data_IF_719335829204
#
_entry.id   IF_719335829204
#
_cell.length_a   1.000
_cell.length_b   1.000
_cell.length_c   1.000
_cell.angle_alpha   90.00
_cell.angle_beta   90.00
_cell.angle_gamma   90.00
#
_symmetry.space_group_name_H-M   'P 1'
#
loop_
_entity.id
_entity.type
_entity.pdbx_description
1 polymer ?
#
# COMPACT_ATOMS: atom_id res chain seq x y z
N UNK A 1 12.95 27.86 17.06
CA UNK A 1 12.12 26.50 16.19
C UNK A 1 13.00 25.84 15.86
N UNK A 2 12.89 24.30 15.89
CA UNK A 2 13.56 23.84 14.94
C UNK A 2 12.98 23.55 13.52
N UNK A 3 13.42 23.29 12.13
CA UNK A 3 13.00 23.26 10.82
C UNK A 3 11.87 22.40 10.70
N UNK A 4 10.74 22.21 10.25
CA UNK A 4 9.75 21.70 10.28
C UNK A 4 10.44 20.41 9.39
N UNK A 5 10.50 19.02 9.68
CA UNK A 5 11.31 17.64 9.17
C UNK A 5 9.93 17.38 8.10
N UNK A 6 10.74 17.40 6.88
CA UNK A 6 9.97 17.22 5.80
C UNK A 6 10.23 15.19 5.68
N UNK A 7 9.24 14.71 5.61
CA UNK A 7 9.07 13.52 5.13
C UNK A 7 9.66 12.99 4.06
N UNK A 8 10.65 12.07 4.07
CA UNK A 8 10.85 11.94 2.31
C UNK A 8 9.96 10.77 1.79
N UNK A 9 10.17 11.61 0.26
CA UNK A 9 8.64 11.13 -0.17
C UNK A 9 9.21 10.14 -1.02
N UNK A 10 10.32 9.87 -1.43
CA UNK A 10 11.05 8.83 -1.79
C UNK A 10 10.43 7.35 -1.72
N UNK A 11 10.58 6.84 -0.65
CA UNK A 11 9.81 5.10 -0.35
C UNK A 11 8.64 5.37 -1.16
N UNK A 12 7.88 6.47 -1.03
CA UNK A 12 6.64 5.99 -1.48
C UNK A 12 6.37 5.77 -2.85
N UNK A 13 7.20 6.85 -4.04
CA UNK A 13 7.49 6.68 -4.95
C UNK A 13 7.91 5.26 -5.44
N UNK A 14 9.28 5.15 -4.61
CA UNK A 14 9.35 3.36 -5.24
C UNK A 14 8.44 2.45 -4.98
N UNK A 15 7.86 2.70 -3.95
CA UNK A 15 6.46 1.49 -3.98
C UNK A 15 5.60 1.60 -5.00
N UNK A 16 4.94 2.70 -5.34
CA UNK A 16 4.19 3.12 -6.68
C UNK A 16 4.94 2.18 -7.34
N UNK A 17 6.09 2.57 -8.31
CA UNK A 17 6.93 2.04 -9.06
C UNK A 17 7.13 0.48 -9.14
N UNK A 18 7.31 0.14 -7.85
CA UNK A 18 7.12 -1.04 -7.53
C UNK A 18 5.63 -2.10 -7.82
N UNK A 19 4.93 -1.16 -7.13
CA UNK A 19 3.67 -2.01 -7.71
C UNK A 19 3.44 -1.78 -9.22
N UNK A 20 3.97 -0.97 -10.45
CA UNK A 20 3.91 -0.75 -11.32
C UNK A 20 5.01 -2.13 -11.98
N UNK A 21 5.91 -2.23 -11.68
CA UNK A 21 6.77 -3.27 -11.92
C UNK A 21 6.45 -4.65 -11.61
N UNK A 22 5.76 -5.07 -10.38
CA UNK A 22 4.89 -6.00 -10.00
C UNK A 22 4.02 -6.29 -11.76
N UNK A 23 3.50 -5.65 -12.14
CA UNK A 23 2.43 -5.73 -12.59
C UNK A 23 3.26 -6.25 -14.56
N UNK A 24 4.29 -6.14 -14.48
CA UNK A 24 4.76 -6.25 -15.51
C UNK A 24 5.80 -7.64 -16.17
N UNK A 25 5.40 -7.78 -14.47
CA UNK A 25 6.13 -9.25 -14.46
C UNK A 25 4.62 -10.25 -14.48
N UNK A 26 3.36 -9.56 -14.38
CA UNK A 26 2.46 -11.05 -14.51
C UNK A 26 1.90 -11.16 -15.78
N UNK A 27 1.76 -12.71 -15.39
CA UNK A 27 1.15 -13.10 -16.71
C UNK A 27 -0.23 -12.82 -17.64
N UNK A 28 -0.03 -12.38 -18.91
CA UNK A 28 -1.09 -11.84 -19.69
C UNK A 28 -2.45 -11.68 -19.35
N UNK A 29 -2.62 -13.35 -18.86
CA UNK A 29 -4.28 -13.84 -18.38
C UNK A 29 -4.51 -12.84 -16.88
N UNK A 30 -3.61 -12.39 -16.42
CA UNK A 30 -4.02 -11.74 -15.00
C UNK A 30 -3.91 -10.10 -15.10
N UNK A 31 -3.48 -9.26 -16.45
CA UNK A 31 -3.68 -8.05 -16.71
C UNK A 31 -4.73 -7.43 -17.68
N UNK A 32 -5.26 -6.19 -17.42
CA UNK A 32 -5.86 -5.91 -18.56
C UNK A 32 -5.38 -4.77 -19.48
N UNK A 33 -5.19 -5.50 -20.94
CA UNK A 33 -4.22 -4.86 -21.86
C UNK A 33 -2.63 -5.07 -21.69
N UNK A 34 -1.93 -4.25 -22.22
CA UNK A 34 -0.32 -4.69 -22.32
C UNK A 34 0.54 -4.52 -20.99
N UNK A 35 1.41 -5.77 -20.63
CA UNK A 35 1.66 -5.81 -19.09
C UNK A 35 2.42 -4.35 -18.39
N UNK A 36 2.67 -3.24 -19.47
CA UNK A 36 3.51 -2.04 -19.45
C UNK A 36 2.65 -0.76 -18.89
N UNK A 37 1.24 -1.09 -18.89
CA UNK A 37 0.64 -0.02 -19.51
C UNK A 37 0.26 0.47 -18.05
N UNK A 38 -0.02 -0.02 -16.50
CA UNK A 38 -0.14 0.36 -15.61
C UNK A 38 0.99 1.28 -15.38
N UNK A 39 2.59 0.17 -15.26
CA UNK A 39 3.68 1.53 -14.74
C UNK A 39 3.77 2.61 -15.55
N UNK A 40 3.39 2.84 -16.91
CA UNK A 40 3.27 3.97 -17.89
C UNK A 40 1.91 4.69 -17.63
N UNK A 41 0.74 4.24 -17.00
CA UNK A 41 0.20 4.99 -16.48
C UNK A 41 0.70 5.85 -15.42
N UNK A 42 1.08 4.72 -13.72
CA UNK A 42 1.70 5.53 -12.86
C UNK A 42 2.60 6.29 -12.96
N UNK A 43 3.69 6.15 -13.56
CA UNK A 43 4.54 7.38 -14.05
C UNK A 43 3.86 8.47 -15.11
N UNK A 44 3.14 8.22 -16.01
CA UNK A 44 2.73 9.54 -15.75
C UNK A 44 1.85 10.68 -15.33
N UNK A 45 0.77 9.56 -14.34
CA UNK A 45 0.50 10.49 -12.68
C UNK A 45 1.92 10.75 -12.03
N UNK A 46 2.62 10.20 -11.57
CA UNK A 46 3.59 10.55 -11.22
C UNK A 46 4.30 12.20 -11.05
N UNK A 47 4.75 12.02 -12.67
CA UNK A 47 5.18 13.59 -12.74
C UNK A 47 3.89 14.65 -12.79
N UNK A 48 2.89 14.84 -13.02
CA UNK A 48 2.20 16.12 -12.45
C UNK A 48 1.97 16.20 -10.68
N UNK A 49 1.80 14.75 -10.19
CA UNK A 49 2.08 14.78 -8.85
C UNK A 49 3.39 15.48 -8.22
N UNK A 50 4.50 15.02 -8.56
CA UNK A 50 5.94 15.65 -8.19
C UNK A 50 5.94 17.13 -8.56
N UNK A 51 5.52 17.29 -9.44
CA UNK A 51 5.51 18.95 -10.08
C UNK A 51 4.52 19.42 -9.27
N UNK A 52 2.92 19.37 -9.19
CA UNK A 52 2.46 20.11 -8.22
C UNK A 52 3.01 19.81 -6.44
N UNK A 53 3.80 19.22 -6.50
CA UNK A 53 3.95 19.26 -5.04
C UNK A 53 4.97 20.80 -5.33
N UNK A 54 5.73 20.52 -6.08
CA UNK A 54 6.99 21.66 -5.99
C UNK A 54 6.44 22.94 -6.55
N UNK A 55 5.43 22.94 -7.00
CA UNK A 55 4.98 24.47 -7.50
C UNK A 55 4.34 24.80 -6.10
N UNK A 56 3.83 23.98 -5.20
CA UNK A 56 3.08 24.21 -4.02
C UNK A 56 1.32 24.18 -4.30
N UNK A 57 1.20 23.59 -5.98
CA UNK A 57 -0.21 22.95 -5.53
C UNK A 57 -0.92 22.09 -4.62
N UNK A 58 -1.27 21.98 -3.25
CA UNK A 58 -1.35 21.26 -2.52
C UNK A 58 -2.31 20.36 -2.91
N UNK A 59 -2.76 20.47 -3.23
CA UNK A 59 -4.77 20.52 -3.50
C UNK A 59 -4.78 19.07 -4.98
N UNK A 60 -4.48 19.96 -5.99
CA UNK A 60 -3.97 18.79 -7.03
C UNK A 60 -2.73 17.73 -6.83
N UNK A 61 -1.98 18.13 -5.94
CA UNK A 61 -0.96 16.61 -5.56
C UNK A 61 -1.75 15.71 -4.38
N UNK A 62 -2.92 16.28 -3.82
CA UNK A 62 -3.52 15.36 -2.85
C UNK A 62 -4.85 14.30 -3.63
N UNK A 63 -5.25 15.26 -4.92
CA UNK A 63 -6.19 14.48 -5.52
C UNK A 63 -5.65 13.34 -6.38
N UNK A 64 -4.56 14.05 -7.24
CA UNK A 64 -3.69 13.05 -7.99
C UNK A 64 -2.89 11.93 -7.39
N UNK A 65 -2.81 11.99 -6.01
CA UNK A 65 -1.99 10.81 -5.05
C UNK A 65 -3.46 9.70 -5.07
N UNK A 66 -5.01 10.57 -4.91
CA UNK A 66 -5.80 9.52 -4.38
C UNK A 66 -6.19 8.82 -5.79
N UNK A 67 -6.17 9.55 -7.14
CA UNK A 67 -6.36 8.93 -8.45
C UNK A 67 -5.09 7.84 -8.44
N UNK A 68 -3.55 7.79 -8.58
CA UNK A 68 -2.65 6.69 -8.34
C UNK A 68 -3.44 5.59 -7.68
N UNK A 69 -3.57 5.92 -6.31
CA UNK A 69 -4.04 4.93 -5.46
C UNK A 69 -5.32 4.02 -5.71
N UNK A 70 -5.86 4.83 -6.25
CA UNK A 70 -7.72 3.75 -6.84
C UNK A 70 -6.76 3.52 -8.22
N UNK A 71 -6.21 3.81 -8.77
CA UNK A 71 -5.63 3.17 -9.95
C UNK A 71 -4.91 1.62 -9.65
N UNK A 72 -4.28 1.99 -8.86
CA UNK A 72 -3.39 0.60 -8.56
C UNK A 72 -4.03 -0.36 -7.35
N UNK A 73 -5.16 -0.12 -6.91
CA UNK A 73 -6.23 -0.63 -5.82
C UNK A 73 -7.34 -1.35 -7.47
N UNK A 74 -7.86 -0.77 -7.79
CA UNK A 74 -8.51 -1.41 -9.41
C UNK A 74 -7.35 -2.26 -10.18
N UNK A 75 -6.49 -2.15 -10.42
CA UNK A 75 -5.94 -3.16 -10.79
C UNK A 75 -5.43 -4.53 -10.10
N UNK A 76 -4.79 -4.37 -8.89
CA UNK A 76 -4.99 -4.96 -7.92
C UNK A 76 -6.28 -6.31 -7.65
N UNK A 77 -7.19 -5.25 -7.31
CA UNK A 77 -8.35 -6.00 -7.79
C UNK A 77 -8.87 -6.68 -8.44
N UNK A 78 -9.17 -6.57 -9.95
CA UNK A 78 -9.01 -7.00 -11.18
C UNK A 78 -8.06 -8.33 -11.45
N UNK A 79 -7.11 -8.27 -11.01
CA UNK A 79 -5.91 -9.04 -11.37
C UNK A 79 -5.89 -10.40 -10.44
N UNK A 80 -6.68 -10.23 -9.01
CA UNK A 80 -7.41 -10.85 -8.17
C UNK A 80 -8.31 -11.52 -8.49
N UNK A 81 -9.39 -10.91 -9.12
CA UNK A 81 -10.74 -11.51 -9.04
C UNK A 81 -10.09 -12.31 -10.89
N UNK A 82 -9.19 -11.90 -11.52
CA UNK A 82 -8.70 -13.30 -12.68
C UNK A 82 -8.24 -14.22 -12.17
N UNK A 83 -7.48 -13.94 -11.37
CA UNK A 83 -6.38 -15.35 -10.52
C UNK A 83 -7.80 -16.07 -10.09
N UNK A 84 -9.10 -15.47 -9.22
CA UNK A 84 -9.78 -16.68 -8.87
C UNK A 84 -10.33 -17.12 -10.31
N UNK A 85 -10.52 -16.63 -11.15
CA UNK A 85 -11.70 -17.11 -12.49
C UNK A 85 -10.54 -18.55 -12.99
N UNK A 86 -9.44 -17.42 -13.04
CA UNK A 86 -8.14 -18.74 -13.42
C UNK A 86 -8.15 -20.43 -13.15
N UNK A 87 -8.82 -20.31 -12.02
CA UNK A 87 -8.17 -21.42 -10.98
C UNK A 87 -8.69 -22.79 -11.36
N UNK A 88 -10.44 -22.53 -11.51
CA UNK A 88 -10.78 -23.98 -12.15
C UNK A 88 -10.72 -24.82 -13.46
N UNK A 89 -9.62 -23.46 -14.36
CA UNK A 89 -10.18 -23.75 -15.65
C UNK A 89 -8.80 -24.74 -15.54
N UNK A 90 -7.50 -25.16 -15.07
CA UNK A 90 -6.49 -25.85 -14.93
C UNK A 90 -5.80 -25.59 -16.55
N UNK A 91 -6.25 -24.68 -17.09
CA UNK A 91 -5.14 -23.98 -18.36
C UNK A 91 -3.86 -23.54 -17.56
N UNK A 92 -3.63 -23.20 -16.77
CA UNK A 92 -2.06 -22.46 -16.21
C UNK A 92 -1.44 -23.22 -15.56
N UNK A 93 -0.42 -23.06 -15.75
CA UNK A 93 0.90 -23.96 -14.74
C UNK A 93 0.19 -23.68 -12.96
N UNK A 94 0.76 -24.63 -12.31
CA UNK A 94 0.83 -24.32 -11.03
C UNK A 94 1.68 -23.35 -10.38
N UNK A 95 2.40 -23.63 -10.44
CA UNK A 95 3.83 -22.35 -10.54
C UNK A 95 4.12 -21.06 -11.07
N UNK A 96 3.41 -21.16 -12.04
CA UNK A 96 2.75 -19.80 -12.55
C UNK A 96 1.68 -18.89 -11.67
N UNK A 97 0.57 -19.82 -11.20
CA UNK A 97 -0.01 -19.28 -10.45
C UNK A 97 0.31 -18.78 -8.46
N UNK A 98 1.41 -19.90 -8.31
CA UNK A 98 1.75 -19.40 -7.53
C UNK A 98 2.77 -18.20 -7.19
N UNK A 99 3.14 -18.07 -8.53
CA UNK A 99 4.38 -16.79 -8.26
C UNK A 99 3.41 -15.43 -8.67
N UNK A 100 2.18 -15.84 -9.34
CA UNK A 100 1.20 -14.70 -9.87
C UNK A 100 0.59 -14.31 -8.01
N UNK A 101 -0.07 -15.26 -7.63
CA UNK A 101 -0.24 -15.10 -6.10
C UNK A 101 0.84 -14.36 -5.29
N UNK A 102 1.78 -14.53 -5.59
CA UNK A 102 2.79 -14.18 -4.27
C UNK A 102 3.49 -12.58 -4.87
N UNK A 103 2.87 -12.60 -6.30
CA UNK A 103 3.71 -11.03 -6.89
C UNK A 103 2.39 -9.95 -6.63
N UNK A 104 0.78 -10.73 -6.01
CA UNK A 104 -0.49 -10.05 -5.94
C UNK A 104 -0.27 -9.72 -4.19
N UNK A 105 0.24 -10.49 -3.47
CA UNK A 105 0.22 -10.28 -2.35
C UNK A 105 1.01 -8.81 -1.83
N UNK A 106 2.57 -9.02 -2.31
CA UNK A 106 3.43 -8.30 -2.72
C UNK A 106 2.54 -6.79 -2.88
N UNK A 107 1.87 -6.89 -3.72
CA UNK A 107 1.22 -6.02 -4.36
C UNK A 107 0.58 -5.62 -3.53
N UNK A 108 -0.79 -5.81 -2.54
CA UNK A 108 -1.32 -5.62 -1.83
C UNK A 108 -0.73 -5.13 -0.49
N UNK A 109 0.26 -5.85 -0.28
CA UNK A 109 0.93 -4.88 0.71
C UNK A 109 1.31 -3.26 0.91
N UNK A 110 1.70 -3.18 -0.57
CA UNK A 110 2.23 -1.61 -1.01
C UNK A 110 1.27 -1.12 -1.65
N UNK A 111 0.16 -1.56 -1.57
CA UNK A 111 -0.99 -0.74 -2.28
C UNK A 111 -1.88 -0.17 -0.96
N UNK A 112 -1.88 -1.11 -0.04
CA UNK A 112 -2.04 -0.65 1.32
C UNK A 112 -1.39 0.42 2.25
N UNK A 113 -0.30 -0.24 2.23
CA UNK A 113 0.60 0.90 2.77
C UNK A 113 0.77 2.19 2.02
N UNK A 114 0.50 2.58 0.87
CA UNK A 114 0.16 3.75 0.45
C UNK A 114 -1.13 4.30 0.48
N UNK A 115 -2.06 3.95 0.95
CA UNK A 115 -3.42 4.54 1.80
C UNK A 115 -3.54 4.86 2.90
N UNK A 116 -2.57 4.01 3.89
CA UNK A 116 -2.22 4.26 5.49
C UNK A 116 -1.88 5.38 5.31
N UNK A 117 -0.27 5.63 4.59
CA UNK A 117 0.54 6.62 4.38
C UNK A 117 -0.54 8.40 4.04
N UNK A 118 -1.21 8.00 3.07
CA UNK A 118 -1.73 9.22 2.21
C UNK A 118 -2.77 9.22 3.08
N UNK A 119 -3.70 8.62 3.61
CA UNK A 119 -4.73 9.03 4.27
C UNK A 119 -4.56 9.37 6.37
N UNK A 120 -3.46 8.93 6.76
CA UNK A 120 -3.20 9.07 7.79
C UNK A 120 -2.63 10.88 8.30
N UNK A 121 -3.54 11.06 9.65
CA UNK A 121 -2.96 12.54 9.92
C UNK A 121 -3.72 13.78 9.12
N UNK A 122 -4.53 13.16 8.04
CA UNK A 122 -4.63 14.24 6.82
C UNK A 122 -3.23 13.82 5.79
N UNK A 123 -2.70 13.30 5.67
CA UNK A 123 -1.59 12.80 4.68
C UNK A 123 -0.46 13.56 5.13
N UNK A 124 0.57 13.21 4.19
CA UNK A 124 2.12 13.45 4.33
C UNK A 124 2.49 14.97 4.55
N UNK A 125 1.79 15.94 3.69
CA UNK A 125 1.88 17.09 3.86
C UNK A 125 1.44 17.71 5.29
N UNK A 126 0.45 17.55 5.34
CA UNK A 126 -0.24 17.98 6.58
C UNK A 126 0.63 17.44 7.54
N UNK A 127 0.87 16.19 7.57
CA UNK A 127 2.05 15.47 8.61
C UNK A 127 3.17 16.83 8.72
N UNK A 128 3.70 16.95 7.70
CA UNK A 128 4.43 18.21 8.06
C UNK A 128 4.67 19.00 8.41
N UNK A 129 3.24 19.86 8.06
CA UNK A 129 3.09 20.73 8.83
C UNK A 129 2.63 21.07 10.61
N UNK A 130 2.79 19.87 11.06
CA UNK A 130 2.44 20.21 12.06
C UNK A 130 4.02 19.53 13.46
N UNK A 131 4.07 20.01 14.73
CA UNK A 131 5.39 19.88 14.73
C UNK A 131 5.70 18.62 15.36
N UNK A 132 4.50 17.86 15.61
CA UNK A 132 4.31 16.29 16.40
C UNK A 132 3.09 15.85 15.88
N UNK A 133 3.42 14.31 15.60
CA UNK A 133 2.05 13.54 15.23
C UNK A 133 1.04 13.22 16.39
N UNK A 134 0.32 13.97 17.15
CA UNK A 134 -0.40 13.62 18.33
C UNK A 134 -1.76 12.78 17.84
N UNK A 135 -2.43 12.99 16.54
CA UNK A 135 -3.83 12.74 16.14
C UNK A 135 -3.34 12.09 14.91
N UNK A 136 -3.99 11.15 14.83
CA UNK A 136 -3.56 9.51 13.90
C UNK A 136 -5.02 8.52 13.84
N UNK A 137 -4.95 8.30 12.41
CA UNK A 137 -5.84 6.58 12.63
C UNK A 137 -5.46 5.45 13.12
N UNK A 138 -3.90 5.90 13.49
CA UNK A 138 -3.37 4.81 14.17
C UNK A 138 -2.58 5.14 14.91
N UNK A 139 -2.56 4.32 15.70
CA UNK A 139 -1.81 4.62 17.42
C UNK A 139 -0.30 3.93 17.24
N UNK A 140 1.06 4.49 17.10
CA UNK A 140 1.93 4.32 16.94
C UNK A 140 2.30 4.36 18.31
N UNK A 141 3.16 3.02 18.73
CA UNK A 141 3.95 2.80 19.98
C UNK A 141 4.84 4.42 20.88
N UNK A 142 5.52 5.47 19.43
CA UNK A 142 5.82 6.61 19.50
C UNK A 142 5.13 7.19 20.64
N UNK A 143 3.36 7.52 19.91
CA UNK A 143 2.84 8.49 20.22
C UNK A 143 2.32 8.00 21.82
N UNK A 144 2.80 7.18 22.69
CA UNK A 144 2.40 6.75 23.72
C UNK A 144 3.22 7.20 25.11
N UNK A 145 2.75 7.71 26.18
CA UNK A 145 3.63 7.82 27.17
C UNK A 145 4.73 7.22 27.39
N UNK A 146 4.86 5.71 27.43
CA UNK A 146 5.40 5.01 27.67
C UNK A 146 6.77 4.83 27.24
N UNK A 147 6.90 5.27 25.73
CA UNK A 147 8.29 5.20 24.76
C UNK A 147 9.14 5.82 25.93
N UNK A 148 9.70 5.29 26.17
CA UNK A 148 11.14 6.06 27.33
C UNK A 148 11.90 6.84 25.93
N UNK A 149 11.75 6.32 24.21
CA UNK A 149 12.26 7.15 23.45
C UNK A 149 11.75 8.53 23.13
N UNK A 150 10.89 9.08 23.81
CA UNK A 150 10.06 10.60 24.31
C UNK A 150 11.09 11.36 23.87
N UNK A 151 12.34 11.30 23.81
CA UNK A 151 13.28 11.86 24.38
C UNK A 151 12.86 13.09 22.31
N UNK A 152 12.17 12.53 21.39
CA UNK A 152 11.94 13.21 20.39
C UNK A 152 10.50 13.90 20.52
N UNK A 153 10.54 15.02 21.22
CA UNK A 153 9.02 15.59 20.85
C UNK A 153 8.38 15.64 20.18
N UNK A 154 9.36 15.66 18.57
CA UNK A 154 8.62 15.59 17.38
C UNK A 154 8.71 14.26 16.33
N UNK A 155 8.56 12.92 16.96
CA UNK A 155 8.11 11.87 15.77
C UNK A 155 6.61 12.29 15.46
N UNK A 156 6.98 11.37 13.95
CA UNK A 156 6.41 11.61 12.59
C UNK A 156 6.42 10.48 12.35
N UNK A 157 5.10 9.59 11.93
CA UNK A 157 5.12 8.49 11.17
C UNK A 157 5.73 9.05 9.64
N UNK A 158 6.82 7.43 9.26
CA UNK A 158 6.95 8.07 7.97
C UNK A 158 6.74 6.71 6.65
N UNK A 159 6.65 6.61 5.59
CA UNK A 159 6.36 5.57 5.13
C UNK A 159 6.70 4.12 5.22
N UNK A 160 7.74 3.74 5.53
CA UNK A 160 8.26 2.30 6.76
C UNK A 160 6.83 2.17 7.53
N UNK A 161 7.00 2.86 8.14
CA UNK A 161 5.97 2.24 9.43
C UNK A 161 4.37 2.25 9.17
N UNK A 162 3.86 2.60 7.83
CA UNK A 162 2.95 1.91 7.16
C UNK A 162 3.04 0.70 6.33
N UNK A 163 4.01 0.95 5.72
CA UNK A 163 4.23 -0.27 5.17
C UNK A 163 4.84 -1.35 6.17
N UNK A 164 5.18 -1.36 7.04
CA UNK A 164 5.09 -2.27 8.78
C UNK A 164 3.84 -2.44 9.04
N UNK A 165 2.61 -1.57 9.44
CA UNK A 165 1.34 -2.15 9.63
C UNK A 165 0.49 -2.62 8.19
N UNK A 166 0.94 -2.46 7.08
CA UNK A 166 -0.06 -3.33 6.24
C UNK A 166 0.72 -4.32 5.74
N UNK A 167 1.80 -4.74 6.03
CA UNK A 167 3.07 -5.94 6.00
C UNK A 167 2.04 -6.61 7.07
N UNK A 168 2.09 -6.40 8.51
CA UNK A 168 1.48 -7.15 9.38
C UNK A 168 -0.02 -7.52 9.07
N UNK A 169 -0.78 -6.46 8.76
CA UNK A 169 -2.05 -6.83 8.27
C UNK A 169 -2.50 -8.35 7.07
N UNK A 170 -0.86 -8.48 6.16
CA UNK A 170 -1.16 -9.42 5.17
C UNK A 170 -0.88 -10.89 5.73
N UNK A 171 0.11 -10.50 6.98
CA UNK A 171 0.81 -11.74 7.62
C UNK A 171 0.08 -12.09 8.71
N UNK A 172 0.39 -11.58 9.78
CA UNK A 172 -0.82 -12.08 11.01
C UNK A 172 -2.45 -11.68 11.05
N UNK A 173 -2.27 -10.95 10.26
CA UNK A 173 -4.09 -10.42 9.97
C UNK A 173 -4.20 -9.78 11.44
N UNK A 174 -3.60 -8.77 12.19
CA UNK A 174 -3.64 -7.91 12.87
C UNK A 174 -2.98 -6.78 13.25
N UNK A 175 -3.22 -5.70 13.29
CA UNK A 175 -2.28 -4.33 13.66
C UNK A 175 -1.11 -4.22 14.36
N UNK A 176 -0.66 -5.51 15.21
CA UNK A 176 0.28 -6.12 16.23
C UNK A 176 0.36 -4.70 17.32
N UNK A 177 1.18 -3.87 17.56
CA UNK A 177 1.34 -2.84 18.64
C UNK A 177 0.85 -1.89 18.18
N UNK A 178 0.06 -1.02 17.11
CA UNK A 178 -0.19 -0.32 16.32
C UNK A 178 -2.07 -0.19 16.16
N UNK A 179 -2.83 -0.28 17.26
CA UNK A 179 -4.00 -0.07 17.44
C UNK A 179 -4.60 0.53 16.19
N UNK A 180 -5.32 0.48 15.44
CA UNK A 180 -6.38 0.99 14.39
C UNK A 180 -7.68 1.74 15.16
N UNK A 181 -7.69 2.79 15.12
CA UNK A 181 -8.38 4.23 15.93
C UNK A 181 -9.96 4.46 15.04
N UNK A 182 -9.75 5.03 14.24
CA UNK A 182 -10.46 5.62 12.85
C UNK A 182 -11.38 4.51 12.45
N UNK A 183 -12.77 4.50 11.83
CA UNK A 183 -13.66 3.66 11.22
C UNK A 183 -13.49 3.26 9.69
N UNK A 184 -13.05 4.29 9.32
CA UNK A 184 -12.44 4.02 7.54
C UNK A 184 -11.20 3.18 7.65
N UNK A 185 -9.66 3.56 8.77
CA UNK A 185 -8.96 2.51 8.97
C UNK A 185 -9.15 1.25 9.10
N UNK A 186 -10.48 0.95 10.01
CA UNK A 186 -10.77 -0.13 10.50
C UNK A 186 -10.98 -1.22 9.32
N UNK A 187 -12.12 -0.43 8.30
CA UNK A 187 -12.86 -0.84 7.05
C UNK A 187 -11.47 -1.22 6.11
N UNK A 188 -10.07 0.10 5.49
CA UNK A 188 -9.34 -0.73 4.65
C UNK A 188 -8.38 -1.83 5.01
N UNK A 189 -8.17 -2.14 7.03
CA UNK A 189 -7.56 -2.58 7.32
C UNK A 189 -8.57 -4.34 7.31
N UNK A 190 -9.54 -4.05 7.49
CA UNK A 190 -10.28 -5.86 7.00
C UNK A 190 -10.50 -5.70 5.66
N UNK A 191 -10.36 -5.10 4.75
CA UNK A 191 -10.47 -5.24 3.24
C UNK A 191 -9.08 -5.80 2.99
N UNK A 192 -7.64 -4.95 3.54
CA UNK A 192 -6.88 -5.92 3.35
C UNK A 192 -6.55 -7.02 3.56
N UNK A 193 -7.10 -7.52 4.52
CA UNK A 193 -6.73 -8.71 5.42
C UNK A 193 -7.62 -9.67 4.28
N UNK A 194 -8.55 -9.39 4.27
CA UNK A 194 -9.42 -10.08 3.77
C UNK A 194 -9.44 -10.80 1.94
N UNK A 195 -8.30 -9.60 1.40
CA UNK A 195 -7.84 -9.91 -0.06
C UNK A 195 -6.31 -10.53 0.79
N UNK A 196 -5.87 -10.30 1.32
CA UNK A 196 -4.65 -10.95 1.53
C UNK A 196 -4.72 -12.85 2.26
N UNK A 197 -5.93 -12.73 2.50
CA UNK A 197 -6.45 -14.09 3.12
C UNK A 197 -6.70 -15.04 2.25
N UNK A 198 -7.68 -14.34 0.87
CA UNK A 198 -7.82 -14.76 -0.13
C UNK A 198 -6.45 -15.51 -0.91
N UNK A 199 -5.72 -14.40 -1.20
CA UNK A 199 -4.45 -15.29 -1.83
C UNK A 199 -3.39 -16.29 -1.09
N UNK A 200 -3.57 -15.81 -0.02
CA UNK A 200 -2.59 -17.10 0.84
C UNK A 200 -4.04 -18.04 1.09
N UNK A 201 -5.39 -18.52 0.54
CA UNK A 201 -5.75 -19.57 0.65
C UNK A 201 -5.57 -20.40 -0.88
N UNK A 202 -5.21 -19.53 -1.77
CA UNK A 202 -5.34 -19.74 -3.06
C UNK A 202 -3.85 -20.26 -3.35
N UNK A 203 -2.78 -19.60 -2.90
CA UNK A 203 -1.75 -20.22 -2.36
C UNK A 203 -1.76 -21.71 -1.93
N UNK A 204 -1.97 -22.02 -0.81
CA UNK A 204 -2.20 -23.06 -0.07
C UNK A 204 -2.31 -24.18 -1.09
N UNK A 205 -3.58 -23.54 -1.14
CA UNK A 205 -4.50 -24.60 -1.97
C UNK A 205 -4.14 -25.36 -3.42
N UNK A 206 -3.41 -24.61 -4.26
CA UNK A 206 -1.93 -24.90 -4.99
C UNK A 206 -0.95 -25.71 -4.66
N UNK A 207 -0.49 -25.03 -3.68
CA UNK A 207 0.70 -26.01 -3.00
C UNK A 207 0.40 -27.29 -2.86
N UNK A 208 -0.89 -27.60 -1.97
CA UNK A 208 -1.24 -29.51 -2.24
C UNK A 208 -1.62 -29.61 -3.13
N UNK A 209 -1.74 -29.07 -4.05
CA UNK A 209 -1.63 -30.24 -5.81
C UNK A 209 -0.58 -30.38 -6.35
N UNK A 210 0.54 -29.51 -6.26
CA UNK A 210 2.03 -29.60 -6.36
C UNK A 210 2.43 -30.79 -5.58
N UNK A 211 2.18 -31.44 -4.78
CA UNK A 211 2.74 -32.30 -3.75
C UNK A 211 1.83 -33.85 -4.06
#
# INVERSE_FOLDING_TARGET
MPAPRTEPRLPAIIALLAVGGIYTALPPFLTLGPRWLLLAVVGALLIPTVVSLRTGHYQLNRVLGYVVSAVITLALVVSLVLLIKALPTRAEAAPELLRSAGALWLANILVFALWYWRLDGGGPLQRDRRGAHTEGAFLFPQMTKYSKTATEDNWSPRFIDYLFIAFNMSTAFSPSDTPVLSRWAKVLTMLQSAISLIIVALLASRAIGIL
#
